data_IF_400347173612
#
_entry.id   IF_400347173612
#
_cell.length_a   1.000
_cell.length_b   1.000
_cell.length_c   1.000
_cell.angle_alpha   90.00
_cell.angle_beta   90.00
_cell.angle_gamma   90.00
#
_symmetry.space_group_name_H-M   'P 1'
#
loop_
_entity.id
_entity.type
_entity.pdbx_description
1 polymer ?
#
# COMPACT_ATOMS: atom_id res chain seq x y z
N UNK A 1 10.68 -3.78 15.95
CA UNK A 1 10.50 -4.86 14.66
C UNK A 1 10.38 -5.21 13.58
N UNK A 2 11.55 -5.62 13.13
CA UNK A 2 11.61 -5.53 11.65
C UNK A 2 10.24 -6.20 11.00
N UNK A 3 9.26 -5.71 10.35
CA UNK A 3 8.52 -6.38 9.66
C UNK A 3 8.60 -7.14 9.12
N UNK A 4 8.01 -8.62 8.88
CA UNK A 4 8.17 -9.66 7.86
C UNK A 4 7.62 -9.18 6.68
N UNK A 5 8.21 -9.20 5.27
CA UNK A 5 8.16 -8.79 3.95
C UNK A 5 6.52 -10.14 3.77
N UNK A 6 5.63 -9.20 2.89
CA UNK A 6 4.36 -9.91 3.23
C UNK A 6 4.35 -11.51 1.98
N UNK A 7 5.26 -11.79 1.49
CA UNK A 7 6.24 -12.71 0.58
C UNK A 7 6.87 -13.22 0.34
N UNK A 8 7.08 -14.35 0.66
CA UNK A 8 8.76 -15.27 0.43
C UNK A 8 9.15 -15.74 -1.01
N UNK A 9 10.08 -15.90 -1.08
CA UNK A 9 10.62 -16.28 -2.40
C UNK A 9 9.74 -17.57 -2.80
N UNK A 10 9.71 -18.80 -1.74
CA UNK A 10 9.30 -19.76 -1.95
C UNK A 10 7.90 -19.64 -2.39
N UNK A 11 6.89 -19.26 -1.68
CA UNK A 11 5.76 -18.79 -1.77
C UNK A 11 5.28 -18.44 -3.03
N UNK A 12 6.16 -17.23 -3.73
CA UNK A 12 5.46 -16.27 -5.20
C UNK A 12 5.86 -17.53 -6.33
N UNK A 13 7.57 -18.40 -5.80
CA UNK A 13 7.70 -19.19 -6.65
C UNK A 13 6.62 -20.45 -7.18
N UNK A 14 5.67 -20.55 -6.10
CA UNK A 14 4.88 -21.72 -6.13
C UNK A 14 3.72 -21.74 -6.63
N UNK A 15 3.50 -20.37 -7.00
CA UNK A 15 2.27 -19.82 -7.44
C UNK A 15 2.38 -19.66 -8.72
N UNK A 16 4.25 -19.58 -9.51
CA UNK A 16 4.23 -19.44 -10.76
C UNK A 16 4.26 -20.45 -12.27
N UNK A 17 3.26 -20.26 -12.82
CA UNK A 17 2.89 -21.45 -13.84
C UNK A 17 3.60 -22.22 -14.86
N UNK A 18 4.88 -22.01 -14.83
CA UNK A 18 5.75 -22.81 -15.29
C UNK A 18 7.57 -22.31 -15.12
N UNK A 19 8.41 -23.53 -15.35
CA UNK A 19 10.08 -23.35 -15.12
C UNK A 19 10.45 -21.64 -15.01
N UNK A 20 9.74 -21.66 -16.73
CA UNK A 20 10.21 -20.67 -17.44
C UNK A 20 10.56 -18.95 -16.57
N UNK A 21 8.93 -19.06 -15.95
CA UNK A 21 8.89 -17.50 -14.90
C UNK A 21 9.90 -18.21 -13.84
N UNK A 22 9.58 -19.16 -12.84
CA UNK A 22 10.75 -19.48 -11.77
C UNK A 22 12.15 -19.31 -12.27
N UNK A 23 12.04 -19.70 -13.11
CA UNK A 23 13.65 -19.41 -14.19
C UNK A 23 14.55 -18.31 -13.77
N UNK A 24 13.43 -17.15 -14.31
CA UNK A 24 13.20 -15.79 -14.94
C UNK A 24 13.06 -14.76 -13.43
N UNK A 25 12.49 -15.59 -12.61
CA UNK A 25 12.11 -15.20 -11.21
C UNK A 25 13.54 -15.01 -10.20
N UNK A 26 13.93 -16.21 -10.05
CA UNK A 26 15.54 -16.63 -9.52
C UNK A 26 16.31 -15.61 -10.32
N UNK A 27 17.13 -15.36 -11.27
CA UNK A 27 17.85 -14.35 -12.18
C UNK A 27 17.23 -13.24 -11.84
N UNK A 28 16.49 -12.62 -11.85
CA UNK A 28 15.91 -11.14 -11.41
C UNK A 28 16.44 -10.96 -9.81
N UNK A 29 16.16 -11.46 -9.38
CA UNK A 29 16.34 -11.68 -7.63
C UNK A 29 17.89 -11.87 -7.65
N UNK A 30 18.90 -12.53 -8.45
CA UNK A 30 19.86 -12.87 -7.94
C UNK A 30 20.97 -11.21 -8.68
N UNK A 31 20.17 -10.82 -10.14
CA UNK A 31 20.58 -9.62 -10.33
C UNK A 31 20.26 -8.27 -9.05
N UNK A 32 18.59 -8.16 -8.27
CA UNK A 32 18.82 -7.24 -7.42
C UNK A 32 19.77 -7.82 -6.26
N UNK A 33 20.22 -8.70 -6.15
CA UNK A 33 21.04 -9.05 -5.30
C UNK A 33 22.21 -8.31 -4.97
N UNK A 34 22.68 -8.78 -6.78
CA UNK A 34 24.09 -7.87 -7.10
C UNK A 34 23.74 -6.58 -6.94
N UNK A 35 22.77 -5.81 -7.17
CA UNK A 35 22.99 -4.84 -7.32
C UNK A 35 22.74 -3.80 -5.78
N UNK A 36 22.44 -4.76 -5.09
CA UNK A 36 22.23 -4.27 -3.68
C UNK A 36 23.71 -4.88 -2.72
N UNK A 37 24.77 -5.00 -3.12
CA UNK A 37 26.25 -5.29 -3.13
C UNK A 37 26.93 -3.86 -4.04
N UNK A 38 27.02 -3.80 -4.59
CA UNK A 38 27.21 -2.63 -5.29
C UNK A 38 27.63 -1.27 -4.39
N UNK A 39 28.96 -1.20 -5.15
CA UNK A 39 28.96 0.21 -3.93
C UNK A 39 28.01 1.67 -4.80
N UNK A 40 27.99 2.78 -3.84
CA UNK A 40 26.80 3.83 -3.78
C UNK A 40 27.17 4.34 -5.38
N UNK A 41 26.86 4.19 -6.81
CA UNK A 41 26.81 5.19 -8.00
C UNK A 41 26.32 6.37 -7.88
N UNK A 42 26.78 7.14 -8.62
CA UNK A 42 25.94 8.39 -8.30
C UNK A 42 24.53 7.80 -9.57
N UNK A 43 23.41 8.57 -9.36
CA UNK A 43 22.35 7.90 -9.92
C UNK A 43 22.39 8.32 -11.08
N UNK A 44 22.48 7.58 -12.11
CA UNK A 44 22.40 7.93 -13.83
C UNK A 44 21.37 8.31 -14.73
N UNK A 45 20.63 8.96 -14.91
CA UNK A 45 19.36 9.28 -15.37
C UNK A 45 19.19 8.07 -16.61
N UNK A 46 20.25 8.08 -17.40
CA UNK A 46 20.14 6.67 -18.30
C UNK A 46 20.87 5.41 -17.76
N UNK A 47 21.15 4.75 -16.75
CA UNK A 47 21.43 3.71 -16.72
C UNK A 47 20.16 3.08 -15.45
N UNK A 48 19.32 2.68 -16.31
CA UNK A 48 18.50 1.94 -15.43
C UNK A 48 19.23 0.87 -15.35
N UNK A 49 19.44 0.61 -13.52
CA UNK A 49 19.92 -0.91 -12.97
C UNK A 49 19.40 -2.18 -13.93
N UNK A 50 19.70 -3.37 -14.52
CA UNK A 50 19.21 -4.29 -14.99
C UNK A 50 18.10 -4.94 -14.33
N UNK A 51 18.22 -4.74 -12.93
CA UNK A 51 16.97 -4.98 -11.55
C UNK A 51 15.49 -4.70 -12.29
N UNK A 52 16.17 -2.83 -12.24
CA UNK A 52 14.70 -2.19 -12.35
C UNK A 52 14.13 -2.01 -13.70
N UNK A 53 14.54 -2.71 -14.48
CA UNK A 53 14.18 -3.44 -16.27
C UNK A 53 13.19 -4.60 -15.48
N UNK A 54 13.62 -5.45 -14.76
CA UNK A 54 13.20 -6.45 -13.94
C UNK A 54 11.78 -5.98 -13.54
N UNK A 55 12.10 -5.27 -12.35
CA UNK A 55 10.81 -4.73 -11.24
C UNK A 55 10.01 -4.13 -12.86
N UNK A 56 9.99 -3.79 -13.82
CA UNK A 56 8.88 -3.22 -14.52
C UNK A 56 8.42 -4.07 -15.49
N UNK A 57 9.25 -5.12 -15.99
CA UNK A 57 8.69 -6.36 -16.98
C UNK A 57 8.31 -7.63 -16.12
N UNK A 58 7.84 -7.24 -14.39
CA UNK A 58 7.34 -8.57 -13.48
C UNK A 58 6.38 -9.18 -14.00
N UNK A 59 5.01 -8.22 -14.60
CA UNK A 59 4.02 -8.83 -14.78
C UNK A 59 3.90 -9.14 -16.16
N UNK A 60 5.19 -9.29 -16.97
CA UNK A 60 4.92 -10.06 -18.13
C UNK A 60 5.23 -11.51 -17.97
N UNK A 61 6.32 -11.32 -17.74
CA UNK A 61 7.01 -12.61 -16.95
C UNK A 61 6.40 -13.55 -15.95
N UNK A 62 5.81 -13.01 -14.87
CA UNK A 62 5.06 -13.78 -13.94
C UNK A 62 3.39 -14.06 -13.84
N UNK A 63 2.97 -13.41 -14.72
CA UNK A 63 2.00 -12.68 -14.71
C UNK A 63 1.27 -11.68 -14.09
N UNK A 64 -0.14 -10.71 -14.17
CA UNK A 64 -0.36 -9.77 -13.17
C UNK A 64 -0.72 -10.24 -12.15
N UNK A 65 -0.92 -11.00 -11.75
CA UNK A 65 -1.43 -11.50 -10.37
C UNK A 65 -0.46 -12.07 -9.48
N UNK A 66 0.87 -12.09 -10.05
CA UNK A 66 2.18 -12.05 -9.36
C UNK A 66 2.99 -10.99 -8.94
N UNK A 67 2.31 -9.76 -9.99
CA UNK A 67 3.52 -9.16 -10.46
C UNK A 67 4.07 -8.40 -9.11
N UNK A 68 2.63 -7.79 -8.25
CA UNK A 68 3.27 -7.24 -7.45
C UNK A 68 4.06 -7.58 -6.27
N UNK A 69 3.75 -8.76 -5.80
CA UNK A 69 4.80 -9.60 -5.25
C UNK A 69 6.18 -10.15 -5.56
N UNK A 70 6.38 -9.78 -6.89
CA UNK A 70 7.83 -10.08 -7.53
C UNK A 70 8.08 -8.93 -7.65
N UNK A 71 7.49 -7.94 -7.10
CA UNK A 71 8.21 -6.10 -7.30
C UNK A 71 8.26 -6.34 -6.31
N UNK A 72 8.01 -6.46 -5.31
CA UNK A 72 8.15 -5.90 -3.42
C UNK A 72 9.41 -7.25 -3.39
N UNK A 73 9.53 -8.16 -3.66
CA UNK A 73 10.71 -9.37 -3.35
C UNK A 73 11.78 -8.69 -4.35
N UNK A 74 12.14 -8.11 -5.72
CA UNK A 74 13.00 -7.32 -6.32
C UNK A 74 13.87 -5.83 -5.28
N UNK A 75 12.22 -5.10 -5.36
CA UNK A 75 12.61 -3.99 -4.46
C UNK A 75 13.61 -4.44 -2.85
N UNK A 76 12.93 -5.58 -2.43
CA UNK A 76 13.50 -6.09 -1.31
C UNK A 76 15.04 -6.63 -1.43
N UNK A 77 15.12 -7.18 -2.30
CA UNK A 77 16.34 -7.30 -2.55
C UNK A 77 17.06 -6.78 -2.98
N UNK A 78 16.97 -5.65 -3.62
CA UNK A 78 17.85 -4.86 -4.16
C UNK A 78 18.31 -3.72 -3.48
N UNK A 79 17.62 -4.18 -1.59
CA UNK A 79 17.55 -3.06 -0.84
C UNK A 79 17.25 -1.73 -1.29
N UNK A 80 16.25 -1.27 -2.01
CA UNK A 80 16.41 0.04 -2.58
C UNK A 80 15.79 1.20 -1.71
N UNK A 81 16.73 1.97 -1.86
CA UNK A 81 16.37 2.76 -1.29
C UNK A 81 15.05 4.26 -1.37
N UNK A 82 15.27 5.20 -0.57
CA UNK A 82 14.21 6.11 -0.67
C UNK A 82 14.41 6.77 -1.98
N UNK A 83 15.26 7.40 -2.50
CA UNK A 83 15.84 8.06 -3.43
C UNK A 83 15.30 6.94 -4.96
N UNK A 84 15.21 5.68 -5.38
CA UNK A 84 15.27 4.70 -5.89
C UNK A 84 13.87 4.58 -5.99
N UNK A 85 13.03 4.29 -4.33
CA UNK A 85 11.42 4.13 -4.56
C UNK A 85 10.96 5.25 -4.72
N UNK A 86 10.94 6.43 -4.13
CA UNK A 86 10.38 7.13 -4.99
C UNK A 86 10.15 7.50 -6.59
N UNK A 87 11.36 7.39 -7.16
CA UNK A 87 11.69 7.61 -8.46
C UNK A 87 10.89 6.66 -9.12
N UNK A 88 10.91 5.19 -8.80
CA UNK A 88 10.05 4.44 -9.42
C UNK A 88 8.77 4.62 -9.42
N UNK A 89 8.43 4.73 -8.05
CA UNK A 89 6.87 5.40 -7.63
C UNK A 89 6.44 6.73 -8.71
N UNK A 90 7.18 7.98 -8.71
CA UNK A 90 6.92 8.96 -9.91
C UNK A 90 6.87 8.36 -11.10
N UNK A 91 7.47 7.81 -12.11
CA UNK A 91 7.78 7.37 -13.00
C UNK A 91 6.69 5.91 -13.50
N UNK A 92 6.36 5.35 -12.71
CA UNK A 92 5.99 3.98 -12.47
C UNK A 92 4.23 4.13 -13.17
N UNK A 93 4.10 2.48 -13.91
CA UNK A 93 2.29 2.58 -14.10
C UNK A 93 1.85 2.59 -12.46
N UNK A 94 0.33 2.50 -12.36
CA UNK A 94 -0.46 2.29 -11.17
C UNK A 94 -0.04 0.69 -10.41
N UNK A 95 0.57 -0.40 -11.02
CA UNK A 95 1.04 -1.52 -10.47
C UNK A 95 2.41 -1.55 -10.07
N UNK A 96 3.18 -0.93 -10.52
CA UNK A 96 4.56 -0.39 -10.34
C UNK A 96 4.41 0.40 -8.88
N UNK A 97 3.58 1.42 -8.58
CA UNK A 97 3.60 2.10 -7.71
C UNK A 97 2.68 1.73 -6.72
N UNK A 98 1.60 0.70 -7.14
CA UNK A 98 1.08 -0.47 -5.69
C UNK A 98 1.96 -1.02 -5.35
N UNK A 99 2.91 -1.62 -5.71
CA UNK A 99 4.47 -2.45 -5.51
C UNK A 99 5.45 -2.15 -4.49
N UNK A 100 5.60 -0.39 -4.96
CA UNK A 100 6.07 0.61 -4.12
C UNK A 100 5.81 0.72 -2.56
N UNK A 101 4.70 1.56 -3.03
CA UNK A 101 3.80 1.25 -1.16
C UNK A 101 3.83 -0.02 -0.34
N UNK A 102 3.76 -1.05 -1.16
CA UNK A 102 3.82 -2.31 -0.29
C UNK A 102 4.91 -2.64 0.08
N UNK A 103 6.32 -2.36 -0.43
CA UNK A 103 7.33 -2.37 0.04
C UNK A 103 7.95 -1.43 1.19
N UNK A 104 7.14 -0.48 1.31
CA UNK A 104 7.70 0.83 2.12
C UNK A 104 7.76 0.23 3.74
N UNK A 105 6.88 -0.35 4.22
CA UNK A 105 7.39 -0.98 5.74
C UNK A 105 8.79 -1.83 6.16
N UNK A 106 9.51 -2.33 4.93
CA UNK A 106 10.21 -2.79 5.11
C UNK A 106 11.70 -2.31 4.42
N UNK A 107 11.87 -0.82 3.68
CA UNK A 107 12.70 -0.74 3.29
C UNK A 107 13.33 0.92 3.44
N UNK A 108 11.85 1.70 4.39
CA UNK A 108 12.12 2.80 4.77
C UNK A 108 11.79 2.60 6.22
N UNK A 109 12.39 3.43 7.27
CA UNK A 109 12.27 3.79 8.62
C UNK A 109 12.15 5.21 8.59
N UNK A 110 10.82 5.41 9.67
CA UNK A 110 10.61 6.81 9.81
C UNK A 110 9.83 6.77 8.75
N UNK A 111 9.20 8.41 9.25
CA UNK A 111 8.28 8.83 8.58
C UNK A 111 8.58 9.61 6.60
N UNK A 112 9.98 9.02 6.29
CA UNK A 112 10.58 9.84 5.04
C UNK A 112 9.81 9.45 3.89
N UNK A 113 8.74 7.96 3.90
CA UNK A 113 8.21 8.11 2.64
C UNK A 113 6.42 8.49 3.12
N UNK A 114 6.30 9.24 2.97
CA UNK A 114 4.44 9.60 3.59
C UNK A 114 4.33 10.36 2.81
N UNK A 115 5.33 11.09 1.88
CA UNK A 115 4.55 11.93 0.95
C UNK A 115 4.32 10.99 -0.58
N UNK A 116 4.96 9.63 -0.55
CA UNK A 116 4.21 8.78 -1.01
C UNK A 116 2.74 7.78 -0.67
N UNK A 117 2.10 7.69 0.19
CA UNK A 117 1.42 7.70 0.73
C UNK A 117 0.16 9.02 0.56
N UNK A 118 0.67 10.08 0.38
CA UNK A 118 -0.25 11.27 0.40
C UNK A 118 -0.80 11.64 -0.83
N UNK A 119 0.42 11.18 -2.35
CA UNK A 119 0.09 11.39 -3.27
C UNK A 119 -1.15 10.16 -3.40
N UNK A 120 -0.76 8.97 -3.00
CA UNK A 120 -1.56 7.45 -3.55
C UNK A 120 -3.23 7.92 -2.68
N UNK A 121 -3.26 8.56 -1.77
CA UNK A 121 -4.64 8.81 -0.89
C UNK A 121 -5.27 9.90 -1.81
N UNK A 122 -4.63 11.09 -2.53
CA UNK A 122 -5.29 11.92 -3.30
C UNK A 122 -5.69 11.57 -4.60
N UNK A 123 -5.36 10.31 -5.53
CA UNK A 123 -6.07 9.63 -6.56
C UNK A 123 -7.22 8.79 -5.90
N UNK A 124 -8.29 8.61 -6.74
CA UNK A 124 -9.24 7.45 -6.71
C UNK A 124 -8.97 5.86 -7.41
N UNK A 125 -8.12 5.38 -7.61
CA UNK A 125 -8.08 4.20 -8.00
C UNK A 125 -7.27 3.76 -6.68
N UNK A 126 -8.51 2.88 -6.23
CA UNK A 126 -8.72 1.73 -5.13
C UNK A 126 -7.48 0.85 -4.79
N UNK A 127 -7.04 0.31 -5.68
CA UNK A 127 -5.98 -0.48 -5.65
C UNK A 127 -4.83 0.12 -4.96
N UNK A 128 -4.91 1.17 -5.20
CA UNK A 128 -3.29 2.34 -4.77
C UNK A 128 -3.60 3.13 -3.40
N UNK A 129 -4.79 3.61 -3.28
CA UNK A 129 -5.55 4.11 -1.86
C UNK A 129 -5.60 2.53 -0.81
N UNK A 130 -5.84 1.53 -1.34
CA UNK A 130 -5.78 -0.11 -0.64
C UNK A 130 -4.31 -0.54 -0.24
N UNK A 131 -3.88 -0.26 -0.81
CA UNK A 131 -1.73 -0.11 0.03
C UNK A 131 -1.22 0.64 -0.03
N UNK A 132 -1.89 1.95 -0.17
CA UNK A 132 -1.53 3.47 0.63
C UNK A 132 -1.90 3.34 2.15
N UNK A 133 -3.45 2.47 2.84
CA UNK A 133 -3.20 2.04 3.78
C UNK A 133 -2.83 1.66 4.91
N UNK A 134 -1.99 0.49 4.28
CA UNK A 134 -1.26 -0.80 5.05
C UNK A 134 -0.50 -0.57 5.94
N UNK A 135 0.59 -1.36 6.53
CA UNK A 135 1.72 -0.99 7.92
C UNK A 135 2.45 0.45 7.70
N UNK A 136 2.78 0.71 6.82
CA UNK A 136 3.89 1.91 6.41
C UNK A 136 2.47 3.05 7.06
N UNK A 137 1.46 3.41 6.91
CA UNK A 137 0.33 4.58 7.10
C UNK A 137 0.02 4.31 8.67
N UNK A 138 -0.09 3.11 8.73
CA UNK A 138 -0.77 3.08 10.51
C UNK A 138 0.60 3.31 11.12
N UNK A 139 2.18 2.60 11.17
CA UNK A 139 3.16 3.79 12.09
C UNK A 139 3.37 5.06 11.65
N UNK A 140 3.24 5.74 10.75
CA UNK A 140 3.73 7.24 10.06
C UNK A 140 2.86 7.91 9.95
N UNK A 141 1.74 7.82 9.77
CA UNK A 141 0.67 9.13 9.12
C UNK A 141 0.53 9.43 10.28
N UNK A 142 0.08 10.29 10.41
CA UNK A 142 -0.34 11.70 11.64
C UNK A 142 -1.72 11.19 12.07
N UNK A 143 -2.68 11.71 13.15
CA UNK A 143 -3.76 11.16 13.50
C UNK A 143 -5.18 11.62 12.27
N UNK A 144 -4.42 13.26 11.91
CA UNK A 144 -5.58 13.48 11.15
C UNK A 144 -5.51 12.99 9.38
N UNK A 145 -4.25 13.30 9.35
CA UNK A 145 -3.83 12.22 8.07
C UNK A 145 -4.90 10.85 7.63
N UNK A 146 -4.53 10.07 9.42
CA UNK A 146 -4.84 9.04 9.08
C UNK A 146 -6.43 8.92 8.81
N UNK A 147 -7.57 9.78 9.58
CA UNK A 147 -8.75 9.78 9.68
C UNK A 147 -9.06 9.97 8.43
N UNK A 148 -8.51 10.91 7.61
CA UNK A 148 -8.77 11.27 6.05
C UNK A 148 -8.58 9.71 5.66
N UNK A 149 -7.60 9.17 5.24
CA UNK A 149 -7.49 8.02 4.87
C UNK A 149 -8.76 6.78 5.21
N UNK A 150 -9.02 6.75 6.16
CA UNK A 150 -10.46 6.15 6.58
C UNK A 150 -11.62 6.54 5.71
N UNK A 151 -11.67 8.19 5.53
CA UNK A 151 -12.99 8.71 4.88
C UNK A 151 -12.53 8.43 3.76
N UNK A 152 -11.64 8.36 2.76
CA UNK A 152 -11.37 8.34 1.54
C UNK A 152 -11.66 6.97 1.11
N UNK A 153 -11.30 5.92 1.96
CA UNK A 153 -11.65 4.53 1.64
C UNK A 153 -13.18 4.02 1.84
N UNK A 154 -13.99 4.40 3.18
CA UNK A 154 -15.24 4.59 2.92
C UNK A 154 -16.03 5.27 1.62
N UNK A 155 -15.45 6.41 1.55
CA UNK A 155 -16.34 7.11 -0.39
C UNK A 155 -15.64 6.56 -1.46
N UNK A 156 -14.53 6.04 -1.56
CA UNK A 156 -13.84 5.19 -2.69
C UNK A 156 -14.24 3.43 -2.92
N UNK A 157 -14.79 3.49 -2.17
CA UNK A 157 -15.16 1.83 -1.81
C UNK A 157 -13.95 0.41 -1.02
N UNK A 158 -13.28 1.04 -0.67
CA UNK A 158 -11.75 0.22 -0.33
C UNK A 158 -11.78 -0.24 0.95
N UNK A 159 -12.44 -1.50 1.14
CA UNK A 159 -12.87 -2.26 2.32
C UNK A 159 -11.74 -2.24 3.38
N UNK A 160 -12.10 -1.65 4.70
CA UNK A 160 -11.37 -1.35 5.79
C UNK A 160 -11.03 -2.19 6.33
N UNK A 161 -10.65 -3.77 5.93
CA UNK A 161 -10.02 -4.39 6.43
C UNK A 161 -8.60 -4.14 5.83
N UNK A 162 -8.19 -3.57 4.52
CA UNK A 162 -7.10 -3.08 3.95
C UNK A 162 -6.47 -2.23 5.03
N UNK A 163 -7.49 -1.69 5.71
CA UNK A 163 -6.62 -0.27 6.77
C UNK A 163 -5.75 -1.07 7.90
N UNK A 164 -4.68 -1.01 7.85
CA UNK A 164 -3.78 -1.51 8.82
C UNK A 164 -3.93 -0.99 10.57
N UNK A 165 -3.96 -1.95 11.56
CA UNK A 165 -3.82 -1.38 12.69
C UNK A 165 -5.56 -0.40 13.00
N UNK A 166 -6.36 -0.12 12.11
CA UNK A 166 -7.76 0.14 12.29
C UNK A 166 -8.45 -0.13 13.76
N UNK A 167 -8.26 -1.22 13.74
CA UNK A 167 -9.67 -1.15 15.37
C UNK A 167 -8.01 -0.36 16.74
N UNK A 168 -7.12 -1.00 16.57
CA UNK A 168 -6.00 -0.12 17.76
C UNK A 168 -5.92 1.66 17.59
N UNK A 169 -5.83 2.30 15.96
CA UNK A 169 -6.07 3.58 16.10
C UNK A 169 -7.37 4.31 16.37
N UNK A 170 -8.74 3.04 16.02
CA UNK A 170 -9.62 3.84 15.80
C UNK A 170 -10.25 3.78 17.33
N UNK A 171 -9.98 3.27 18.16
CA UNK A 171 -10.15 2.92 19.57
C UNK A 171 -9.92 4.23 20.47
N UNK A 172 -11.31 5.10 20.98
CA UNK A 172 -11.16 5.78 21.65
C UNK A 172 -11.08 7.50 20.37
N UNK A 173 -10.93 7.55 19.73
CA UNK A 173 -10.95 8.27 18.44
C UNK A 173 -12.04 9.10 18.18
N UNK A 174 -12.47 10.10 19.18
CA UNK A 174 -13.81 10.79 19.15
C UNK A 174 -13.62 12.03 17.95
N UNK A 175 -13.13 12.29 17.81
CA UNK A 175 -12.83 12.78 16.31
C UNK A 175 -13.35 12.19 15.39
N UNK A 176 -12.13 11.39 14.72
CA UNK A 176 -13.14 9.97 14.15
C UNK A 176 -14.39 9.66 13.81
N UNK A 177 -15.20 9.52 15.31
CA UNK A 177 -16.29 9.32 15.60
C UNK A 177 -17.48 10.43 15.09
N UNK A 178 -17.12 11.55 15.25
CA UNK A 178 -17.61 12.50 14.58
C UNK A 178 -17.54 12.62 13.36
N UNK A 179 -16.57 12.99 12.57
CA UNK A 179 -15.89 12.23 10.90
C UNK A 179 -17.03 11.29 10.79
N UNK A 180 -17.18 10.06 10.81
CA UNK A 180 -17.95 9.02 10.35
C UNK A 180 -19.13 9.50 10.58
N UNK A 181 -19.66 10.09 11.31
CA UNK A 181 -21.17 11.06 12.23
C UNK A 181 -21.69 12.05 10.73
N UNK A 182 -20.79 12.89 10.94
CA UNK A 182 -20.61 13.62 9.38
C UNK A 182 -20.99 13.41 8.44
N UNK A 183 -20.30 12.13 7.70
CA UNK A 183 -20.46 11.23 6.50
C UNK A 183 -21.53 10.99 6.44
N UNK A 184 -21.83 9.83 7.20
CA UNK A 184 -23.31 9.22 7.58
C UNK A 184 -24.39 10.16 6.85
N UNK A 185 -24.53 11.64 7.82
CA UNK A 185 -25.57 12.67 7.52
C UNK A 185 -25.58 13.30 6.29
N UNK A 186 -24.42 13.46 5.72
CA UNK A 186 -24.16 13.74 4.07
C UNK A 186 -24.39 13.06 3.01
N UNK A 187 -24.47 11.98 3.84
CA UNK A 187 -24.85 10.63 2.39
C UNK A 187 -26.03 10.73 2.76
N UNK A 188 -27.24 10.36 3.89
CA UNK A 188 -28.34 10.38 3.67
C UNK A 188 -29.36 11.59 3.57
N UNK A 189 -28.54 12.89 3.17
CA UNK A 189 -28.95 13.91 3.23
C UNK A 189 -29.16 13.68 1.27
N UNK A 190 -28.02 13.18 1.05
CA UNK A 190 -28.55 13.29 -0.47
C UNK A 190 -28.61 12.24 -1.08
N UNK A 191 -29.36 11.46 -0.22
CA UNK A 191 -30.61 10.65 -0.81
C UNK A 191 -29.69 8.89 -1.26
N UNK A 192 -27.84 9.06 -0.71
CA UNK A 192 -27.60 8.12 -0.99
C UNK A 192 -27.21 6.59 0.34
N UNK A 193 -27.01 5.34 -0.38
CA UNK A 193 -27.08 5.02 0.84
C UNK A 193 -25.20 4.83 1.99
N UNK A 194 -25.15 4.41 3.18
CA UNK A 194 -24.44 4.61 3.97
C UNK A 194 -23.50 3.22 4.03
N UNK A 195 -22.67 3.47 3.94
CA UNK A 195 -21.78 2.07 3.90
C UNK A 195 -21.61 1.49 5.32
N UNK A 196 -21.93 -0.08 4.69
CA UNK A 196 -22.09 -0.93 6.53
C UNK A 196 -20.44 -0.90 7.58
N UNK A 197 -19.52 -0.75 6.75
CA UNK A 197 -17.93 -0.48 7.26
C UNK A 197 -17.94 0.79 8.42
N UNK A 198 -18.85 1.69 7.94
CA UNK A 198 -19.02 2.80 8.69
C UNK A 198 -19.19 2.54 10.16
N UNK A 199 -20.66 1.82 10.43
CA UNK A 199 -21.34 1.16 11.52
C UNK A 199 -20.06 0.72 12.13
N UNK A 200 -19.30 -0.44 11.59
CA UNK A 200 -17.94 -1.38 11.90
C UNK A 200 -17.01 -0.20 12.91
N UNK A 201 -16.58 1.00 12.20
CA UNK A 201 -15.57 1.86 12.75
C UNK A 201 -16.07 2.61 13.82
N UNK A 202 -17.47 3.77 13.82
CA UNK A 202 -17.79 3.88 14.58
C UNK A 202 -17.69 3.70 15.78
N UNK A 203 -18.04 1.98 15.89
CA UNK A 203 -18.19 0.90 16.88
C UNK A 203 -17.10 0.95 17.58
N UNK A 204 -15.79 0.66 17.01
CA UNK A 204 -14.28 1.09 17.09
C UNK A 204 -14.00 2.02 17.54
N UNK A 205 -14.60 3.30 17.81
CA UNK A 205 -14.39 4.05 18.57
C UNK A 205 -14.83 4.86 19.56
N UNK A 206 -15.94 3.65 20.03
CA UNK A 206 -16.32 3.56 21.60
C UNK A 206 -17.41 4.13 21.60
N UNK A 207 -18.26 5.11 20.36
CA UNK A 207 -19.37 5.34 20.31
C UNK A 207 -20.38 4.46 19.46
N UNK A 208 -21.13 4.87 19.60
CA UNK A 208 -22.60 3.51 19.39
C UNK A 208 -23.21 4.18 17.91
N UNK A 209 -23.41 3.20 16.67
CA UNK A 209 -23.88 3.51 15.82
C UNK A 209 -25.77 4.41 16.19
N UNK A 210 -26.13 5.45 15.15
CA UNK A 210 -27.50 5.85 16.00
C UNK A 210 -28.68 4.97 14.86
N UNK A 211 -29.21 4.08 15.44
CA UNK A 211 -30.15 3.08 14.99
C UNK A 211 -31.34 4.09 14.34
N UNK A 212 -31.71 4.28 13.21
CA UNK A 212 -32.91 4.94 12.32
C UNK A 212 -33.81 4.73 13.30
N UNK A 213 -34.31 6.34 13.92
CA UNK A 213 -35.66 6.25 14.21
C UNK A 213 -36.49 5.46 13.39
N UNK A 214 -37.20 4.12 13.29
CA UNK A 214 -38.45 3.91 12.30
C UNK A 214 -40.16 4.79 13.17
N UNK A 215 -40.34 5.51 12.23
CA UNK A 215 -41.18 6.63 12.27
C UNK A 215 -42.19 5.28 12.11
#
# INVERSE_FOLDING_TARGET
MTQTAPWTVEEVGARLADDTARAWLGDALAEAARAAQAPPTAPSPYTAHTWELRFAAAGRHCGQDNADAVRTLLLTEARAGLETLTRLYRQGSAAERRAVLRALPFLVEGPHAVHLLDDALRTNDTRLVSAAVGPYAAAHLDPHAWRHAVLKCLFTGVPLDDVADLERRARGDGELARMLTDYAAERTAAGRDVPHDLDRVLTLTGEKPQRPQEL
#
